data_IF_845217600155
#
_entry.id   IF_845217600155
#
_cell.length_a   1.000
_cell.length_b   1.000
_cell.length_c   1.000
_cell.angle_alpha   90.00
_cell.angle_beta   90.00
_cell.angle_gamma   90.00
#
_symmetry.space_group_name_H-M   'P 1'
#
loop_
_entity.id
_entity.type
_entity.pdbx_description
1 polymer ?
#
# COMPACT_ATOMS: atom_id res chain seq x y z
N UNK A 1 15.46 -26.49 3.87
CA UNK A 1 13.90 -26.28 3.06
C UNK A 1 14.32 -25.13 2.45
N UNK A 2 14.54 -25.32 1.31
CA UNK A 2 14.19 -24.07 -0.12
C UNK A 2 13.02 -23.43 0.15
N UNK A 3 12.61 -22.24 0.46
CA UNK A 3 11.29 -21.80 0.22
C UNK A 3 10.98 -21.72 -1.28
N UNK A 4 9.81 -22.72 -1.73
CA UNK A 4 9.62 -22.35 -2.79
C UNK A 4 8.43 -21.01 -2.75
N UNK A 5 8.56 -19.65 -3.47
CA UNK A 5 7.63 -18.66 -4.12
C UNK A 5 6.75 -18.69 -4.95
N UNK A 6 6.64 -20.48 -5.68
CA UNK A 6 5.53 -20.47 -6.88
C UNK A 6 5.53 -19.61 -7.78
N UNK A 7 7.00 -18.86 -7.75
CA UNK A 7 7.01 -17.62 -9.22
C UNK A 7 7.08 -18.22 -10.63
N UNK A 8 6.55 -17.91 -11.55
CA UNK A 8 6.11 -18.35 -12.62
C UNK A 8 7.66 -18.70 -13.59
N UNK A 9 7.71 -19.56 -14.49
CA UNK A 9 9.12 -19.75 -15.29
C UNK A 9 8.82 -19.13 -16.25
N UNK A 10 10.41 -18.79 -16.82
CA UNK A 10 10.82 -18.39 -18.10
C UNK A 10 11.33 -16.79 -17.82
N UNK A 11 11.59 -16.01 -18.81
CA UNK A 11 12.43 -14.76 -19.23
C UNK A 11 11.19 -13.80 -18.33
N UNK A 12 12.09 -12.60 -17.32
CA UNK A 12 11.22 -11.85 -16.62
C UNK A 12 10.51 -11.37 -17.49
N UNK A 13 10.88 -10.74 -18.46
CA UNK A 13 9.89 -9.78 -19.42
C UNK A 13 8.56 -10.29 -19.72
N UNK A 14 8.81 -11.82 -19.98
CA UNK A 14 7.24 -12.46 -20.40
C UNK A 14 6.59 -13.34 -19.14
N UNK A 15 7.76 -13.22 -17.79
CA UNK A 15 7.28 -14.11 -17.44
C UNK A 15 5.41 -14.25 -16.98
N UNK A 16 4.64 -12.86 -16.29
CA UNK A 16 3.57 -12.64 -15.93
C UNK A 16 2.40 -12.87 -17.04
N UNK A 17 3.02 -12.29 -18.59
CA UNK A 17 2.10 -12.93 -19.61
C UNK A 17 2.03 -14.05 -20.03
N UNK A 18 2.83 -15.05 -19.84
CA UNK A 18 2.98 -16.44 -20.38
C UNK A 18 1.92 -16.61 -18.68
N UNK A 19 2.38 -16.56 -17.70
CA UNK A 19 0.90 -16.57 -16.59
C UNK A 19 0.30 -16.74 -16.60
N UNK A 20 -0.03 -15.51 -17.12
CA UNK A 20 -1.62 -15.32 -17.44
C UNK A 20 -2.50 -16.36 -18.86
N UNK A 21 -1.35 -17.08 -19.23
CA UNK A 21 -2.08 -17.47 -20.39
C UNK A 21 -2.08 -18.67 -20.16
N UNK A 22 -1.09 -19.47 -19.20
CA UNK A 22 -1.04 -20.74 -18.81
C UNK A 22 -2.31 -21.11 -17.32
N UNK A 23 -2.91 -19.65 -16.87
CA UNK A 23 -4.02 -19.77 -16.04
C UNK A 23 -4.96 -20.71 -16.49
N UNK A 24 -5.62 -21.73 -15.73
CA UNK A 24 -7.02 -22.00 -15.66
C UNK A 24 -8.13 -21.17 -14.90
N UNK A 25 -8.85 -20.88 -16.57
CA UNK A 25 -9.55 -20.03 -16.21
C UNK A 25 -11.08 -20.46 -15.89
N UNK A 26 -11.81 -19.57 -14.61
CA UNK A 26 -12.76 -19.68 -14.48
C UNK A 26 -14.41 -18.94 -15.28
N UNK A 27 -14.77 -19.81 -15.96
CA UNK A 27 -16.51 -19.50 -16.74
C UNK A 27 -16.90 -17.97 -15.46
N UNK A 28 -17.13 -17.51 -16.50
CA UNK A 28 -18.20 -15.97 -15.59
C UNK A 28 -19.42 -16.46 -15.05
N UNK A 29 -20.10 -17.74 -15.45
CA UNK A 29 -21.22 -18.06 -14.92
C UNK A 29 -20.92 -19.28 -13.61
N UNK A 30 -20.32 -19.72 -13.85
CA UNK A 30 -18.91 -21.01 -12.97
C UNK A 30 -18.78 -19.66 -11.62
N UNK A 31 -18.34 -18.60 -11.25
CA UNK A 31 -17.71 -17.57 -10.98
C UNK A 31 -18.41 -17.89 -9.06
N UNK A 32 -19.81 -17.77 -9.31
CA UNK A 32 -21.07 -17.18 -8.49
C UNK A 32 -20.68 -18.84 -7.24
N UNK A 33 -20.68 -20.07 -8.31
CA UNK A 33 -20.36 -21.15 -7.03
C UNK A 33 -19.32 -20.74 -5.92
N UNK A 34 -18.12 -20.01 -6.32
CA UNK A 34 -17.06 -19.83 -5.06
C UNK A 34 -17.40 -18.76 -4.45
N UNK A 35 -16.67 -19.21 -3.22
CA UNK A 35 -16.60 -17.68 -2.02
C UNK A 35 -15.33 -17.33 -1.48
N UNK A 36 -15.27 -16.07 -1.81
CA UNK A 36 -14.13 -15.73 -1.52
C UNK A 36 -13.86 -15.07 -0.24
N UNK A 37 -13.21 -14.49 0.92
CA UNK A 37 -13.02 -13.96 1.91
C UNK A 37 -11.69 -13.07 1.78
N UNK A 38 -12.34 -11.79 2.16
CA UNK A 38 -11.26 -10.21 1.96
C UNK A 38 -10.97 -10.51 3.59
N UNK A 39 -10.31 -10.13 4.33
CA UNK A 39 -9.89 -9.79 5.64
C UNK A 39 -9.09 -8.15 5.06
N UNK A 40 -9.67 -6.88 5.73
CA UNK A 40 -9.28 -5.92 5.73
C UNK A 40 -9.57 -5.38 4.70
N UNK A 41 -10.05 -4.01 4.77
CA UNK A 41 -10.76 -2.86 3.41
C UNK A 41 -9.43 -2.02 3.40
N UNK A 42 -8.23 -1.65 3.71
CA UNK A 42 -7.69 -0.42 3.36
C UNK A 42 -7.18 -0.85 1.38
N UNK A 43 -6.52 -0.07 1.05
CA UNK A 43 -6.36 -0.06 -0.29
C UNK A 43 -6.57 -1.77 -0.71
N UNK A 44 -5.73 -2.11 -0.56
CA UNK A 44 -5.58 -4.10 -0.95
C UNK A 44 -6.61 -4.10 -1.15
N UNK A 45 -7.29 -4.48 -0.19
CA UNK A 45 -8.55 -5.29 0.65
C UNK A 45 -10.25 -4.54 -0.37
N UNK A 46 -10.19 -3.46 -0.48
CA UNK A 46 -11.26 -3.06 -1.19
C UNK A 46 -11.20 -2.94 -2.51
N UNK A 47 -10.00 -2.59 -2.98
CA UNK A 47 -10.01 -3.52 -4.34
C UNK A 47 -9.99 -4.63 -4.96
N UNK A 48 -9.59 -5.57 -4.04
CA UNK A 48 -9.55 -6.90 -4.10
C UNK A 48 -10.90 -7.40 -4.09
N UNK A 49 -11.50 -7.40 -2.96
CA UNK A 49 -13.08 -7.64 -2.81
C UNK A 49 -14.44 -6.98 -3.95
N UNK A 50 -13.80 -5.49 -4.43
CA UNK A 50 -14.40 -5.13 -5.59
C UNK A 50 -14.48 -5.57 -6.34
N UNK A 51 -13.06 -5.41 -7.13
CA UNK A 51 -12.66 -6.67 -8.15
C UNK A 51 -13.30 -8.35 -8.66
N UNK A 52 -13.27 -8.74 -7.50
CA UNK A 52 -13.34 -10.15 -7.52
C UNK A 52 -14.96 -10.20 -7.10
N UNK A 53 -15.57 -9.12 -6.32
CA UNK A 53 -17.33 -9.22 -6.85
C UNK A 53 -17.71 -8.75 -8.54
N UNK A 54 -16.73 -7.73 -9.23
CA UNK A 54 -17.13 -7.62 -9.99
C UNK A 54 -17.02 -8.58 -11.20
N UNK A 55 -16.20 -9.67 -11.42
CA UNK A 55 -15.83 -10.49 -11.80
C UNK A 55 -17.15 -11.95 -11.66
N UNK A 56 -17.82 -11.83 -10.60
CA UNK A 56 -19.02 -12.69 -10.20
C UNK A 56 -18.83 -13.81 -8.74
N UNK A 57 -17.81 -13.13 -8.03
CA UNK A 57 -17.29 -14.42 -6.97
C UNK A 57 -18.67 -13.97 -6.09
N UNK A 58 -18.95 -14.49 -5.06
CA UNK A 58 -19.29 -14.51 -4.05
C UNK A 58 -17.92 -13.98 -2.67
N UNK A 59 -18.56 -12.49 -2.49
CA UNK A 59 -17.41 -12.51 -1.27
C UNK A 59 -17.74 -11.75 -0.10
N UNK A 60 -17.11 -12.52 1.17
CA UNK A 60 -17.23 -12.09 2.33
C UNK A 60 -16.31 -10.91 2.61
N UNK A 61 -16.51 -9.11 3.15
CA UNK A 61 -15.49 -9.02 3.93
C UNK A 61 -15.52 -8.22 4.95
N UNK A 62 -14.13 -8.45 5.80
CA UNK A 62 -14.95 -8.02 7.00
C UNK A 62 -13.24 -6.99 7.12
N UNK A 63 -13.92 -6.11 8.75
CA UNK A 63 -12.74 -5.43 8.97
C UNK A 63 -13.29 -5.41 10.42
N UNK A 64 -12.52 -4.60 11.09
CA UNK A 64 -12.52 -3.93 12.48
C UNK A 64 -13.11 -2.25 12.76
N UNK A 65 -12.62 -1.86 11.44
CA UNK A 65 -13.29 -0.50 11.53
C UNK A 65 -15.04 -0.39 11.54
N UNK A 66 -15.51 0.57 11.50
CA UNK A 66 -17.48 0.87 11.48
C UNK A 66 -17.63 1.25 10.24
N UNK A 67 -16.30 1.52 9.59
CA UNK A 67 -16.72 2.08 7.40
C UNK A 67 -15.20 1.32 7.52
N UNK A 68 -15.86 0.28 6.26
CA UNK A 68 -13.96 0.33 5.37
C UNK A 68 -13.45 1.49 4.82
N UNK A 69 -13.94 2.95 4.53
CA UNK A 69 -13.32 3.54 4.32
C UNK A 69 -12.50 4.04 5.37
N UNK A 70 -12.26 3.19 6.24
CA UNK A 70 -11.04 4.10 7.26
C UNK A 70 -9.84 3.19 7.84
N UNK A 71 -9.23 2.08 6.83
CA UNK A 71 -8.21 1.47 6.58
C UNK A 71 -7.31 2.77 6.67
N UNK A 72 -6.27 2.26 6.76
CA UNK A 72 -4.88 3.12 7.52
C UNK A 72 -4.56 3.84 6.12
N UNK A 73 -4.34 3.27 4.56
CA UNK A 73 -4.57 3.61 3.49
C UNK A 73 -4.83 5.39 3.68
N UNK A 74 -5.92 5.85 3.92
CA UNK A 74 -5.99 6.69 3.90
C UNK A 74 -5.66 8.24 4.43
N UNK A 75 -4.64 7.61 4.82
CA UNK A 75 -3.33 8.55 5.80
C UNK A 75 -2.51 8.89 4.66
N UNK A 76 -1.87 7.95 3.46
CA UNK A 76 -0.64 8.36 2.50
C UNK A 76 -1.10 9.64 2.40
N UNK A 77 0.21 10.28 1.89
CA UNK A 77 -0.15 11.46 1.44
C UNK A 77 0.46 11.93 -0.04
N UNK A 78 1.83 11.21 0.09
CA UNK A 78 3.04 11.52 -1.25
C UNK A 78 2.19 11.30 -2.76
N UNK A 79 1.84 10.24 -2.70
CA UNK A 79 1.54 9.91 -4.12
C UNK A 79 1.61 8.14 -4.17
N UNK A 80 1.51 8.11 -5.50
CA UNK A 80 1.48 6.43 -6.34
C UNK A 80 2.24 6.79 -7.25
N UNK A 81 3.64 6.13 -7.54
CA UNK A 81 4.16 5.76 -8.47
C UNK A 81 4.15 4.97 -9.61
N UNK A 82 3.97 5.33 -10.93
CA UNK A 82 3.60 4.73 -12.04
C UNK A 82 4.74 5.02 -13.06
N UNK A 83 5.30 3.64 -13.97
CA UNK A 83 6.32 3.74 -15.05
C UNK A 83 5.16 4.51 -16.17
N UNK A 84 4.31 5.56 -16.55
CA UNK A 84 3.45 6.27 -17.10
C UNK A 84 3.96 7.75 -17.40
N UNK A 85 5.07 7.90 -18.59
CA UNK A 85 6.05 8.85 -18.68
C UNK A 85 5.16 10.62 -19.21
N UNK A 86 4.62 10.87 -18.59
CA UNK A 86 3.85 12.22 -19.12
C UNK A 86 4.39 13.31 -19.18
N UNK A 87 5.82 13.47 -17.52
CA UNK A 87 6.63 14.77 -18.56
C UNK A 87 7.50 14.44 -19.51
N UNK A 88 7.74 13.11 -20.36
CA UNK A 88 8.59 12.87 -21.07
C UNK A 88 10.20 13.14 -20.71
N UNK A 89 10.40 12.35 -19.08
CA UNK A 89 11.49 12.72 -18.70
C UNK A 89 12.23 11.41 -18.93
N UNK A 90 11.96 10.16 -20.04
CA UNK A 90 12.73 9.16 -19.82
C UNK A 90 12.33 7.91 -19.01
N UNK A 91 11.03 8.10 -18.29
CA UNK A 91 10.41 6.89 -17.42
C UNK A 91 9.94 5.82 -18.47
N UNK A 92 10.17 4.69 -17.53
CA UNK A 92 10.21 3.52 -18.80
C UNK A 92 9.53 2.41 -17.49
N UNK A 93 8.90 1.34 -18.34
CA UNK A 93 8.76 0.33 -16.23
C UNK A 93 10.18 -0.27 -16.30
N UNK A 94 11.28 -0.46 -16.86
CA UNK A 94 12.60 -1.16 -16.68
C UNK A 94 13.20 -0.09 -15.58
N UNK A 95 12.93 1.01 -15.39
CA UNK A 95 13.28 2.45 -14.93
C UNK A 95 12.94 1.97 -13.48
N UNK A 96 11.40 2.36 -13.54
CA UNK A 96 10.88 1.34 -11.95
C UNK A 96 11.16 0.73 -11.60
N UNK A 97 11.20 -1.28 -12.26
CA UNK A 97 12.01 -1.83 -12.30
C UNK A 97 13.03 -1.61 -11.25
N UNK A 98 13.96 -1.30 -12.11
CA UNK A 98 15.50 -0.96 -11.35
C UNK A 98 15.48 -0.48 -10.18
N UNK A 99 14.74 1.25 -9.84
CA UNK A 99 14.42 1.73 -8.72
C UNK A 99 14.07 0.88 -7.62
N UNK A 100 12.70 0.26 -7.96
CA UNK A 100 12.53 -0.41 -6.96
C UNK A 100 13.44 -1.53 -6.33
N UNK A 101 14.43 -2.59 -7.38
CA UNK A 101 15.28 -3.52 -7.12
C UNK A 101 16.44 -3.07 -6.24
N UNK A 102 16.94 -1.72 -6.97
CA UNK A 102 17.99 -0.92 -5.85
C UNK A 102 17.32 -0.45 -4.67
N UNK A 103 16.44 -0.21 -4.34
CA UNK A 103 15.55 0.80 -3.04
C UNK A 103 15.39 -0.62 -1.97
N UNK A 104 15.23 -1.90 -2.87
CA UNK A 104 14.99 -2.77 -2.06
C UNK A 104 16.40 -3.68 -1.33
N UNK A 105 17.49 -2.93 -1.79
CA UNK A 105 18.59 -3.68 -1.37
C UNK A 105 18.98 -4.72 -2.26
N UNK A 106 18.61 -5.13 -3.09
CA UNK A 106 18.64 -5.92 -3.83
C UNK A 106 18.09 -7.41 -3.39
N UNK A 107 16.67 -7.05 -2.46
CA UNK A 107 16.58 -8.38 -1.70
C UNK A 107 14.63 -8.41 -1.94
N UNK A 108 14.54 -7.63 -3.04
CA UNK A 108 12.89 -7.19 -3.13
C UNK A 108 12.96 -8.97 -4.41
N UNK A 109 12.11 -9.75 -4.67
CA UNK A 109 11.74 -10.45 -5.57
C UNK A 109 11.62 -9.94 -7.25
N UNK A 110 13.11 -10.17 -7.84
CA UNK A 110 12.62 -9.67 -8.97
C UNK A 110 11.54 -9.75 -10.05
N UNK A 111 10.81 -11.20 -10.37
CA UNK A 111 9.51 -10.72 -10.84
C UNK A 111 8.49 -10.36 -10.17
N UNK A 112 8.29 -10.31 -8.98
CA UNK A 112 6.94 -9.50 -8.45
C UNK A 112 7.24 -8.16 -9.23
N UNK A 113 8.55 -7.50 -8.32
CA UNK A 113 8.76 -6.11 -8.32
C UNK A 113 8.32 -5.66 -10.41
N UNK A 114 9.23 -6.70 -11.35
CA UNK A 114 8.74 -6.72 -12.48
C UNK A 114 7.39 -6.29 -12.57
N UNK A 115 6.46 -7.27 -12.23
CA UNK A 115 5.08 -7.34 -12.28
C UNK A 115 4.25 -5.68 -12.11
N UNK A 116 4.70 -5.34 -10.65
CA UNK A 116 4.42 -3.99 -9.61
C UNK A 116 4.60 -2.62 -11.25
N UNK A 117 5.74 -3.18 -11.81
CA UNK A 117 6.42 -1.46 -12.89
C UNK A 117 5.46 -1.73 -14.21
N UNK A 118 5.00 -3.30 -14.22
CA UNK A 118 4.01 -3.38 -15.72
C UNK A 118 2.53 -3.16 -15.31
N UNK A 119 1.98 -3.29 -14.14
CA UNK A 119 0.62 -2.86 -13.72
C UNK A 119 0.94 -1.40 -13.05
N UNK A 120 1.43 -1.19 -12.54
CA UNK A 120 1.28 0.02 -12.26
C UNK A 120 0.29 1.72 -13.09
N UNK A 121 0.91 1.50 -14.48
CA UNK A 121 0.16 1.92 -15.35
C UNK A 121 -1.49 1.36 -15.37
N UNK A 122 -1.64 0.68 -15.32
CA UNK A 122 -3.27 0.14 -15.47
C UNK A 122 -3.60 0.30 -14.47
N UNK A 123 -3.32 0.50 -12.67
CA UNK A 123 -3.51 1.00 -11.80
C UNK A 123 -3.67 2.40 -11.92
N UNK A 124 -3.27 3.28 -12.67
CA UNK A 124 -3.35 4.56 -12.67
C UNK A 124 -4.81 4.81 -13.55
N UNK A 125 -4.74 4.26 -14.11
CA UNK A 125 -5.76 4.35 -15.32
C UNK A 125 -7.19 3.70 -14.59
N UNK A 126 -7.11 2.65 -14.00
CA UNK A 126 -8.02 1.91 -13.01
C UNK A 126 -8.54 3.47 -11.70
N UNK A 127 -7.59 4.25 -11.05
CA UNK A 127 -7.89 5.09 -10.54
C UNK A 127 -8.90 6.25 -10.99
N UNK A 128 -8.25 6.55 -12.24
CA UNK A 128 -8.77 7.64 -13.29
C UNK A 128 -10.16 7.66 -13.23
N UNK A 129 -10.37 5.88 -14.02
CA UNK A 129 -11.64 5.37 -14.45
C UNK A 129 -12.69 5.64 -13.22
N UNK A 130 -12.24 5.05 -11.88
CA UNK A 130 -12.48 5.45 -10.30
C UNK A 130 -13.29 6.92 -10.03
N UNK A 131 -12.93 7.42 -10.62
CA UNK A 131 -12.67 9.08 -10.30
C UNK A 131 -12.02 10.33 -9.61
N UNK A 132 -10.63 9.46 -9.26
CA UNK A 132 -10.05 9.81 -8.10
C UNK A 132 -9.41 10.96 -8.87
N UNK A 133 -9.07 12.05 -7.83
CA UNK A 133 -9.09 13.04 -8.52
C UNK A 133 -7.16 13.75 -8.65
N UNK A 134 -6.90 13.06 -9.75
CA UNK A 134 -5.23 13.49 -9.69
C UNK A 134 -5.04 14.84 -10.34
N UNK A 135 -4.14 15.60 -9.74
CA UNK A 135 -3.45 17.05 -9.88
C UNK A 135 -3.45 16.62 -11.45
N UNK A 136 -3.61 17.65 -12.05
CA UNK A 136 -4.06 18.01 -13.40
C UNK A 136 -2.74 18.96 -14.30
N UNK A 137 -1.94 19.16 -15.32
CA UNK A 137 -1.70 20.32 -15.80
C UNK A 137 -2.73 21.54 -16.66
N UNK A 138 -2.51 22.58 -16.90
CA UNK A 138 -2.90 23.09 -18.04
C UNK A 138 -3.85 22.37 -18.93
N UNK A 139 -3.07 21.56 -19.48
CA UNK A 139 -4.14 20.89 -20.75
C UNK A 139 -4.80 19.82 -20.51
N UNK A 140 -4.78 19.69 -19.08
CA UNK A 140 -5.46 18.77 -18.55
C UNK A 140 -4.82 17.15 -18.62
N UNK A 141 -3.99 16.82 -18.62
CA UNK A 141 -3.10 15.74 -18.57
C UNK A 141 -3.13 15.23 -16.97
N UNK A 142 -2.38 14.29 -16.53
CA UNK A 142 -2.09 14.06 -15.06
C UNK A 142 -0.85 15.07 -14.76
N UNK A 143 -0.76 15.34 -13.51
CA UNK A 143 0.88 15.75 -13.15
C UNK A 143 1.40 14.75 -12.17
N UNK A 144 2.96 15.31 -12.41
CA UNK A 144 3.56 14.11 -11.80
C UNK A 144 4.27 14.97 -11.36
N UNK A 145 4.90 14.48 -9.69
CA UNK A 145 5.97 15.12 -9.20
C UNK A 145 7.39 14.12 -8.98
N UNK A 146 8.05 14.74 -8.42
CA UNK A 146 9.74 14.34 -8.08
C UNK A 146 9.12 13.67 -6.36
N UNK A 147 9.64 12.10 -6.49
CA UNK A 147 9.45 11.67 -4.66
C UNK A 147 10.44 10.50 -4.59
N UNK A 148 10.49 10.07 -3.58
CA UNK A 148 11.15 8.69 -3.31
C UNK A 148 12.35 8.19 -3.83
N UNK A 149 13.58 9.17 -4.09
CA UNK A 149 14.76 9.09 -4.69
C UNK A 149 15.00 8.50 -5.82
N UNK A 150 13.68 9.21 -6.54
CA UNK A 150 13.72 8.97 -8.39
C UNK A 150 14.29 9.48 -9.10
N UNK A 151 14.75 10.04 -10.17
CA UNK A 151 15.24 10.82 -10.95
C UNK A 151 14.33 11.45 -11.74
N UNK A 152 13.55 10.83 -12.24
CA UNK A 152 12.05 10.92 -12.99
C UNK A 152 11.39 11.19 -12.01
N UNK A 153 9.77 12.21 -12.37
CA UNK A 153 8.92 12.24 -12.09
C UNK A 153 7.94 11.56 -12.38
N UNK A 154 7.62 10.62 -11.75
CA UNK A 154 6.47 9.42 -11.60
C UNK A 154 5.75 9.14 -10.74
N UNK A 155 5.67 9.91 -9.34
CA UNK A 155 5.13 10.23 -9.21
C UNK A 155 3.15 11.08 -9.16
N UNK A 156 2.10 10.25 -9.45
CA UNK A 156 0.60 10.69 -9.61
C UNK A 156 0.52 10.98 -8.00
N UNK A 157 -0.55 12.07 -7.89
CA UNK A 157 -1.11 12.82 -6.56
C UNK A 157 -2.05 13.63 -6.77
N UNK A 158 -3.11 13.50 -5.59
CA UNK A 158 -3.81 14.25 -5.24
C UNK A 158 -3.85 15.17 -4.26
N UNK A 159 -2.97 16.22 -4.43
CA UNK A 159 -2.35 17.40 -3.27
C UNK A 159 -1.45 16.50 -2.28
N UNK A 160 -1.72 16.87 -1.01
CA UNK A 160 -1.67 16.06 0.12
C UNK A 160 -2.80 15.21 0.95
N UNK A 161 -3.77 14.75 -0.46
CA UNK A 161 -4.35 13.47 0.37
C UNK A 161 -4.69 12.31 -0.62
N UNK A 162 -3.45 12.11 -1.49
CA UNK A 162 -3.58 10.52 -2.47
C UNK A 162 -4.22 9.60 -1.89
N UNK A 163 -3.74 8.97 -0.60
CA UNK A 163 -4.09 8.25 -0.22
C UNK A 163 -5.54 7.87 0.31
N UNK A 164 -6.51 8.74 0.98
CA UNK A 164 -7.24 9.74 0.88
C UNK A 164 -8.24 9.17 -0.54
N UNK A 165 -8.01 9.80 -1.37
CA UNK A 165 -8.68 10.32 -2.76
C UNK A 165 -8.92 8.99 -3.36
N UNK A 166 -7.03 7.91 -3.15
CA UNK A 166 -7.14 6.08 -3.58
C UNK A 166 -8.02 5.41 -2.75
N UNK A 167 -8.78 5.84 -1.85
CA UNK A 167 -9.04 4.46 -0.71
C UNK A 167 -10.49 5.15 -1.01
N UNK A 168 -10.95 6.28 -1.22
CA UNK A 168 -12.65 6.42 -1.37
C UNK A 168 -12.68 6.00 -2.87
N UNK A 169 -12.32 6.08 -3.81
CA UNK A 169 -11.90 5.16 -5.16
C UNK A 169 -12.40 4.06 -5.09
N UNK A 170 -11.40 3.68 -4.61
CA UNK A 170 -11.77 1.94 -3.93
C UNK A 170 -12.72 1.47 -3.42
N UNK A 171 -13.24 2.43 -2.10
CA UNK A 171 -14.29 2.50 -1.58
C UNK A 171 -15.52 2.35 -2.38
N UNK A 172 -15.85 3.67 -3.32
CA UNK A 172 -17.00 4.04 -4.09
C UNK A 172 -17.06 2.21 -4.83
N UNK A 173 -15.98 1.63 -5.79
CA UNK A 173 -16.22 0.21 -6.36
C UNK A 173 -16.44 -0.90 -5.49
N UNK A 174 -15.85 -0.65 -4.69
CA UNK A 174 -16.62 -1.62 -3.36
C UNK A 174 -17.78 -1.53 -2.63
N UNK A 175 -18.62 -0.28 -2.68
CA UNK A 175 -20.49 -0.19 -2.23
C UNK A 175 -20.56 -0.56 -3.70
N UNK A 176 -20.65 -0.54 -5.01
CA UNK A 176 -21.12 -0.38 -5.75
C UNK A 176 -21.44 -2.15 -5.97
N UNK A 177 -20.20 -3.05 -5.53
CA UNK A 177 -20.38 -4.57 -5.40
C UNK A 177 -21.46 -4.82 -4.33
N UNK A 178 -21.57 -4.49 -3.20
CA UNK A 178 -22.10 -3.98 -2.08
C UNK A 178 -23.78 -4.11 -2.72
N UNK A 179 -24.48 -3.04 -3.03
CA UNK A 179 -25.24 -2.74 -3.96
C UNK A 179 -25.68 -3.44 -4.59
N UNK A 180 -24.85 -4.26 -5.56
CA UNK A 180 -24.80 -5.45 -6.22
C UNK A 180 -25.09 -6.88 -5.89
N UNK A 181 -25.20 -7.06 -4.61
CA UNK A 181 -25.19 -7.94 -4.03
C UNK A 181 -23.80 -8.81 -3.97
N UNK A 182 -23.14 -8.75 -4.88
CA UNK A 182 -21.75 -10.13 -5.22
C UNK A 182 -21.07 -9.53 -3.94
N UNK A 183 -20.42 -8.63 -2.97
CA UNK A 183 -20.02 -8.78 -1.92
C UNK A 183 -20.82 -7.96 -0.55
N UNK A 184 -20.51 -8.64 0.70
CA UNK A 184 -21.04 -8.68 1.72
C UNK A 184 -20.32 -7.81 2.22
N UNK A 185 -20.55 -7.11 3.18
CA UNK A 185 -19.63 -6.24 4.53
C UNK A 185 -19.71 -6.77 5.76
N UNK A 186 -18.54 -7.28 6.56
CA UNK A 186 -19.10 -7.02 7.99
C UNK A 186 -18.26 -6.49 8.53
N UNK A 187 -18.37 -4.68 8.49
CA UNK A 187 -17.83 -4.15 9.65
C UNK A 187 -17.56 -4.34 11.40
N UNK A 188 -16.64 -3.81 11.89
CA UNK A 188 -16.75 -4.11 13.55
C UNK A 188 -16.29 -5.20 13.72
N UNK A 189 -15.66 -6.11 12.71
CA UNK A 189 -15.37 -7.50 13.31
C UNK A 189 -14.22 -7.82 13.02
N UNK A 190 -13.01 -8.31 13.93
CA UNK A 190 -11.72 -9.20 14.24
C UNK A 190 -11.57 -10.75 13.96
N UNK A 191 -10.94 -11.24 13.04
CA UNK A 191 -10.39 -12.28 12.64
C UNK A 191 -9.97 -13.03 14.13
N UNK A 192 -10.29 -14.05 14.60
CA UNK A 192 -9.46 -14.88 15.84
C UNK A 192 -8.75 -15.59 15.21
N UNK A 193 -8.88 -16.43 14.47
CA UNK A 193 -8.05 -17.71 13.48
C UNK A 193 -8.07 -17.67 12.11
N UNK A 194 -7.34 -18.24 11.93
CA UNK A 194 -7.42 -19.21 10.23
C UNK A 194 -7.84 -20.61 10.36
N UNK A 195 -8.92 -20.81 9.76
CA UNK A 195 -9.13 -22.56 9.29
C UNK A 195 -8.65 -23.37 8.32
N UNK A 196 -7.94 -23.56 8.45
CA UNK A 196 -7.10 -24.67 7.45
C UNK A 196 -7.44 -25.94 7.55
N UNK A 197 -7.53 -26.87 6.36
CA UNK A 197 -8.07 -28.06 5.97
C UNK A 197 -6.94 -28.78 4.96
N UNK A 198 -6.51 -29.70 5.66
CA UNK A 198 -5.36 -30.25 4.55
C UNK A 198 -4.66 -29.70 3.70
N UNK A 199 -3.88 -28.39 5.00
CA UNK A 199 -3.11 -27.69 4.58
C UNK A 199 -3.56 -26.48 3.56
N UNK A 200 -5.00 -26.02 3.36
CA UNK A 200 -5.67 -25.11 2.37
C UNK A 200 -6.34 -24.36 3.92
N UNK A 201 -6.27 -23.00 3.34
CA UNK A 201 -7.29 -22.20 4.29
C UNK A 201 -8.60 -22.02 3.88
N UNK A 202 -9.73 -22.09 4.77
CA UNK A 202 -11.09 -22.39 4.14
C UNK A 202 -11.92 -21.69 4.90
N UNK A 203 -11.18 -20.91 5.82
CA UNK A 203 -12.01 -20.01 6.40
C UNK A 203 -12.25 -19.51 7.04
N UNK A 204 -12.13 -18.53 8.25
CA UNK A 204 -11.78 -17.86 9.46
C UNK A 204 -12.98 -18.15 10.64
N UNK A 205 -12.46 -17.51 11.98
CA UNK A 205 -13.47 -17.72 12.83
C UNK A 205 -13.13 -16.08 13.39
N UNK A 206 -14.15 -15.55 13.56
CA UNK A 206 -14.43 -14.34 13.30
C UNK A 206 -15.52 -13.87 14.89
N UNK A 207 -14.60 -12.59 15.28
CA UNK A 207 -15.49 -12.15 16.51
C UNK A 207 -16.22 -10.85 16.23
N UNK A 208 -17.43 -10.70 16.65
CA UNK A 208 -18.05 -9.34 16.11
C UNK A 208 -17.49 -8.47 17.48
N UNK A 209 -17.42 -6.93 17.48
CA UNK A 209 -16.32 -6.64 18.47
C UNK A 209 -18.00 -5.30 19.03
N UNK A 210 -18.83 -5.56 18.54
CA UNK A 210 -20.14 -4.89 18.89
C UNK A 210 -20.77 -6.09 20.09
N UNK A 211 -21.16 -6.73 19.47
CA UNK A 211 -21.92 -7.91 20.45
C UNK A 211 -21.15 -8.88 21.39
N UNK A 212 -19.87 -9.39 20.46
CA UNK A 212 -19.04 -10.06 21.25
C UNK A 212 -18.81 -11.43 20.59
N UNK A 213 -20.12 -11.72 19.67
CA UNK A 213 -20.53 -13.13 19.31
C UNK A 213 -19.31 -13.71 18.75
N UNK A 214 -19.04 -14.79 18.93
CA UNK A 214 -18.08 -15.65 17.53
C UNK A 214 -18.57 -16.34 16.87
N UNK A 215 -18.41 -16.30 15.83
CA UNK A 215 -18.69 -17.49 14.80
C UNK A 215 -17.44 -17.52 13.45
N UNK A 216 -18.17 -18.77 12.79
CA UNK A 216 -16.78 -19.04 11.56
C UNK A 216 -17.69 -18.54 10.15
N UNK A 217 -16.54 -18.07 9.55
CA UNK A 217 -17.19 -18.07 7.96
C UNK A 217 -16.31 -18.97 7.22
N UNK A 218 -16.70 -20.05 6.24
CA UNK A 218 -16.23 -20.82 5.49
C UNK A 218 -16.52 -20.15 4.09
N UNK A 219 -14.53 -20.84 3.48
CA UNK A 219 -14.64 -19.88 2.05
C UNK A 219 -13.83 -20.78 1.07
N UNK A 220 -14.03 -20.62 -0.18
CA UNK A 220 -13.09 -21.62 -1.30
C UNK A 220 -11.44 -20.79 -1.34
N UNK A 221 -11.59 -19.50 -1.14
CA UNK A 221 -10.07 -18.54 -0.81
C UNK A 221 -10.17 -17.83 0.34
N UNK A 222 -9.15 -17.61 0.98
CA UNK A 222 -8.80 -16.84 2.23
C UNK A 222 -7.54 -15.13 2.11
N UNK A 223 -8.37 -14.31 1.93
CA UNK A 223 -7.36 -12.91 1.19
C UNK A 223 -7.29 -12.03 2.46
N UNK A 224 -5.92 -11.99 2.68
CA UNK A 224 -5.52 -11.40 4.11
C UNK A 224 -4.88 -9.94 3.34
N UNK A 225 -5.63 -9.03 3.90
CA UNK A 225 -5.43 -7.45 3.12
C UNK A 225 -5.45 -6.79 4.88
N UNK A 226 -4.26 -7.23 5.49
CA UNK A 226 -4.96 -6.40 7.28
C UNK A 226 -3.54 -5.52 7.54
N UNK A 227 -3.15 -4.78 6.46
CA UNK A 227 -2.04 -3.77 7.01
C UNK A 227 -1.06 -4.09 7.67
N UNK A 228 -0.16 -3.18 8.30
CA UNK A 228 1.01 -3.51 8.69
C UNK A 228 1.07 -3.53 10.62
N UNK A 229 2.33 -3.59 11.08
CA UNK A 229 2.61 -4.34 12.27
C UNK A 229 3.04 -3.70 13.64
N UNK A 230 2.42 -1.93 13.58
CA UNK A 230 2.66 -0.61 14.09
C UNK A 230 2.75 -0.68 15.32
N UNK A 231 2.12 -1.75 16.09
CA UNK A 231 1.78 -2.09 17.50
C UNK A 231 2.86 -2.51 18.50
N UNK A 232 3.93 -3.18 17.55
CA UNK A 232 5.23 -2.94 18.23
C UNK A 232 6.32 -1.93 18.33
N UNK A 233 5.87 -0.96 18.28
CA UNK A 233 6.75 0.35 17.86
C UNK A 233 5.92 1.27 19.17
N UNK A 234 6.86 2.19 19.68
CA UNK A 234 6.32 3.15 21.01
C UNK A 234 5.87 4.29 20.14
N UNK A 235 6.67 4.73 19.06
CA UNK A 235 6.50 5.94 18.02
C UNK A 235 6.32 5.33 16.67
N UNK A 236 4.86 5.59 16.14
CA UNK A 236 4.92 5.56 14.58
C UNK A 236 3.42 6.36 14.13
N UNK A 237 3.74 6.68 12.73
CA UNK A 237 2.67 7.37 11.94
C UNK A 237 1.42 6.51 11.68
N UNK A 238 1.74 5.17 11.78
CA UNK A 238 0.22 4.43 11.41
C UNK A 238 -0.71 4.27 12.39
N UNK A 239 -1.84 4.02 12.19
CA UNK A 239 -2.99 4.11 13.38
C UNK A 239 -3.10 3.00 13.84
N UNK A 240 -3.71 2.73 14.89
CA UNK A 240 -3.98 1.83 15.79
C UNK A 240 -4.26 0.30 15.42
N UNK A 241 -4.89 0.71 14.83
CA UNK A 241 -5.80 -0.72 14.30
C UNK A 241 -4.92 -1.37 12.95
N UNK A 242 -3.39 -0.85 12.54
CA UNK A 242 -2.47 -1.53 11.81
C UNK A 242 -1.50 -2.50 12.93
N UNK A 243 -2.69 -3.77 13.34
CA UNK A 243 -2.21 -4.38 14.52
C UNK A 243 -1.48 -5.71 14.19
N UNK A 244 -0.90 -5.97 13.43
CA UNK A 244 -0.64 -7.53 12.78
C UNK A 244 -1.13 -8.67 13.23
N UNK A 245 -2.10 -8.95 13.95
CA UNK A 245 -2.71 -9.76 14.50
C UNK A 245 -3.07 -10.79 13.24
N UNK A 246 -3.76 -11.05 12.74
CA UNK A 246 -4.52 -11.44 11.48
C UNK A 246 -3.01 -12.77 10.89
N UNK A 247 -1.67 -11.97 10.36
CA UNK A 247 -0.81 -12.04 9.78
C UNK A 247 0.00 -13.07 10.75
N UNK A 248 0.51 -12.79 11.93
CA UNK A 248 0.49 -13.58 13.02
C UNK A 248 -0.06 -14.91 13.11
N UNK A 249 -1.90 -14.64 13.27
CA UNK A 249 -2.24 -15.97 13.48
C UNK A 249 -1.67 -16.83 12.15
N UNK A 250 -2.31 -16.43 11.16
CA UNK A 250 -1.69 -17.22 9.99
C UNK A 250 0.05 -18.02 10.04
N UNK A 251 0.51 -16.91 10.32
CA UNK A 251 1.81 -17.55 10.88
C UNK A 251 1.76 -18.83 11.74
N UNK A 252 1.26 -18.50 12.91
CA UNK A 252 0.72 -19.72 13.65
C UNK A 252 0.28 -21.08 13.41
N UNK A 253 -0.40 -21.12 12.14
CA UNK A 253 -0.81 -21.77 11.35
C UNK A 253 0.15 -22.29 10.02
N UNK A 254 1.15 -22.20 10.33
CA UNK A 254 2.13 -22.80 9.33
C UNK A 254 2.22 -21.73 8.20
N UNK A 255 1.95 -20.73 7.94
CA UNK A 255 2.09 -19.61 7.16
C UNK A 255 3.88 -18.87 7.50
N UNK A 256 4.89 -19.06 6.30
CA UNK A 256 5.48 -18.22 6.27
C UNK A 256 5.53 -16.56 6.35
N UNK A 257 6.44 -16.19 7.81
CA UNK A 257 6.47 -14.69 7.51
C UNK A 257 7.29 -13.91 7.19
N UNK A 258 7.99 -13.47 6.19
CA UNK A 258 8.94 -12.87 5.50
C UNK A 258 9.51 -11.62 6.24
N UNK A 259 10.97 -12.09 6.35
CA UNK A 259 11.65 -9.95 6.81
C UNK A 259 10.61 -9.21 7.76
N UNK A 260 10.31 -9.53 9.37
CA UNK A 260 9.91 -8.88 9.81
C UNK A 260 10.59 -7.67 10.65
N UNK A 261 11.81 -7.93 10.77
CA UNK A 261 12.67 -7.04 11.18
C UNK A 261 13.12 -5.78 9.96
N UNK A 262 12.84 -6.33 8.68
CA UNK A 262 12.88 -5.16 7.52
C UNK A 262 11.47 -3.75 8.19
N UNK A 263 11.89 -3.12 9.20
CA UNK A 263 11.05 -1.84 9.19
C UNK A 263 11.62 -0.83 8.51
N UNK A 264 10.91 0.29 8.12
CA UNK A 264 11.24 1.60 7.55
C UNK A 264 10.64 2.53 8.54
N UNK A 265 11.44 3.68 8.83
CA UNK A 265 11.47 4.40 9.14
C UNK A 265 11.75 5.85 8.52
N UNK A 266 10.28 6.87 8.71
CA UNK A 266 10.53 7.75 7.87
C UNK A 266 11.30 8.78 8.57
N UNK A 267 11.65 9.64 7.42
CA UNK A 267 12.42 10.47 8.47
C UNK A 267 12.15 11.87 8.88
N UNK A 268 10.81 12.03 8.49
CA UNK A 268 10.17 13.67 8.83
C UNK A 268 8.66 13.54 9.72
N UNK A 269 8.45 13.38 11.18
CA UNK A 269 7.25 13.70 11.94
C UNK A 269 7.34 14.59 12.38
N UNK A 270 6.02 14.79 12.82
CA UNK A 270 5.72 15.82 14.02
C UNK A 270 5.72 15.22 15.49
N UNK A 271 6.70 15.88 16.41
CA UNK A 271 6.65 15.53 17.20
C UNK A 271 5.32 15.00 18.16
N UNK A 272 5.87 14.64 19.42
CA UNK A 272 4.03 14.26 20.25
C UNK A 272 4.08 15.48 20.47
N UNK A 273 2.70 16.03 20.34
CA UNK A 273 2.30 17.26 21.25
C UNK A 273 1.38 17.33 22.70
N UNK A 274 0.86 15.91 22.98
CA UNK A 274 0.14 15.64 24.23
C UNK A 274 -0.07 14.09 24.16
N UNK A 275 -1.05 14.04 24.87
CA UNK A 275 -1.48 12.60 25.56
C UNK A 275 -2.38 12.00 24.66
N UNK A 276 -3.10 13.18 23.69
CA UNK A 276 -4.56 13.14 22.97
C UNK A 276 -3.61 12.36 21.34
N UNK A 277 -2.50 12.13 21.17
CA UNK A 277 -1.80 11.84 20.02
C UNK A 277 -2.14 10.51 20.10
N UNK A 278 -2.59 10.42 19.76
CA UNK A 278 -2.71 8.17 19.36
C UNK A 278 -1.70 7.92 18.19
N UNK A 279 -1.17 8.58 17.40
CA UNK A 279 0.35 8.43 16.38
C UNK A 279 0.81 9.39 16.06
N UNK A 280 2.20 9.50 15.78
CA UNK A 280 2.82 10.54 15.03
C UNK A 280 1.95 10.90 13.96
N UNK A 281 2.80 12.05 13.93
CA UNK A 281 1.87 12.92 12.59
C UNK A 281 2.92 13.08 11.25
N UNK A 282 2.42 12.29 10.03
CA UNK A 282 3.73 12.38 9.27
C UNK A 282 3.43 13.99 8.46
N UNK A 283 4.96 14.23 8.26
CA UNK A 283 5.44 15.37 7.09
C UNK A 283 5.45 14.22 6.36
N UNK A 284 4.71 14.92 4.96
CA UNK A 284 4.81 14.26 3.58
C UNK A 284 6.25 14.52 2.73
N UNK A 285 7.26 13.50 2.43
CA UNK A 285 8.13 13.42 1.78
C UNK A 285 8.04 14.41 0.80
N UNK A 286 7.02 14.95 0.17
CA UNK A 286 6.87 16.09 -0.93
C UNK A 286 6.86 17.08 -0.32
N UNK A 287 6.82 17.54 0.58
CA UNK A 287 7.24 18.81 1.23
C UNK A 287 8.70 19.06 1.23
N UNK A 288 9.22 17.66 0.68
CA UNK A 288 11.06 18.37 0.28
C UNK A 288 11.16 18.73 -1.09
N UNK A 289 9.65 19.13 -2.05
CA UNK A 289 10.32 19.65 -3.39
C UNK A 289 10.29 20.97 -3.11
N UNK A 290 9.36 21.20 -2.55
CA UNK A 290 9.23 22.98 -2.34
C UNK A 290 10.31 23.34 -1.01
N UNK A 291 10.58 22.67 -0.04
CA UNK A 291 11.08 23.19 1.39
C UNK A 291 12.63 22.46 0.99
N UNK A 292 13.11 22.72 1.78
CA UNK A 292 15.21 22.20 1.76
C UNK A 292 15.36 22.07 3.31
N UNK A 293 15.96 20.56 3.54
CA UNK A 293 16.09 19.86 5.03
C UNK A 293 17.44 20.33 5.01
N UNK A 294 17.70 20.77 6.25
CA UNK A 294 19.22 21.32 6.74
C UNK A 294 19.42 21.49 8.51
N UNK A 295 20.26 20.86 8.67
CA UNK A 295 20.74 21.17 10.26
C UNK A 295 21.55 22.41 10.33
N UNK A 296 21.63 22.82 11.71
CA UNK A 296 23.37 23.37 11.44
C UNK A 296 24.21 22.70 11.57
N UNK A 297 25.29 24.00 10.48
CA UNK A 297 26.80 23.70 9.95
C UNK A 297 27.75 23.07 11.38
N UNK A 298 27.32 24.13 12.93
CA UNK A 298 28.34 23.62 13.80
C UNK A 298 27.56 22.62 14.62
N UNK A 299 28.11 21.76 14.58
CA UNK A 299 27.75 20.62 16.05
C UNK A 299 26.99 21.14 17.25
N UNK A 300 25.86 20.92 17.70
CA UNK A 300 25.70 21.64 19.00
C UNK A 300 25.20 22.59 19.45
N UNK A 301 24.73 23.23 18.01
CA UNK A 301 24.44 24.60 18.00
C UNK A 301 22.40 24.77 18.31
N UNK A 302 22.21 25.54 19.26
CA UNK A 302 20.99 25.56 20.25
C UNK A 302 20.15 27.04 19.59
N UNK A 303 20.33 28.02 18.94
CA UNK A 303 19.63 28.74 18.62
C UNK A 303 18.53 28.14 17.57
N UNK A 304 17.27 29.03 18.04
CA UNK A 304 16.12 28.74 17.29
C UNK A 304 16.29 28.70 15.67
N UNK A 305 16.09 28.07 15.34
CA UNK A 305 15.98 27.70 13.27
C UNK A 305 15.83 28.90 12.58
N UNK A 306 15.19 29.93 13.63
CA UNK A 306 14.80 31.24 12.61
C UNK A 306 15.85 32.01 12.72
N UNK A 307 16.98 31.87 13.56
CA UNK A 307 18.17 32.71 14.23
C UNK A 307 19.47 32.48 13.03
N UNK A 308 19.22 31.06 12.45
CA UNK A 308 20.47 30.43 11.85
C UNK A 308 20.47 31.12 10.30
N UNK A 309 21.89 31.77 10.10
CA UNK A 309 21.01 32.51 8.89
C UNK A 309 22.13 31.73 7.56
N UNK A 310 21.63 31.52 6.41
CA UNK A 310 21.60 30.83 5.46
C UNK A 310 22.56 29.95 5.28
N UNK A 311 24.11 30.45 5.41
CA UNK A 311 25.43 30.37 5.54
C UNK A 311 25.94 29.15 6.38
N UNK A 312 25.13 29.54 7.48
CA UNK A 312 25.53 28.51 8.77
C UNK A 312 24.33 27.15 8.23
N UNK A 313 24.08 27.02 7.53
CA UNK A 313 22.81 26.21 7.26
C UNK A 313 23.77 24.57 6.56
N UNK A 314 23.92 23.12 7.03
CA UNK A 314 24.18 22.38 5.93
C UNK A 314 23.25 21.74 5.64
N UNK A 315 22.57 21.61 4.31
CA UNK A 315 21.89 21.16 3.73
C UNK A 315 22.30 19.65 2.92
N UNK A 316 22.75 18.92 4.11
CA UNK A 316 22.88 17.77 4.02
C UNK A 316 22.78 16.85 2.77
N UNK A 317 21.62 16.64 2.34
CA UNK A 317 21.04 15.75 1.50
C UNK A 317 21.43 16.19 0.25
N UNK A 318 21.38 17.45 -0.51
CA UNK A 318 22.05 18.32 -1.72
C UNK A 318 23.86 17.78 -1.45
N UNK A 319 23.87 18.10 -0.36
CA UNK A 319 25.80 17.71 0.03
C UNK A 319 26.13 16.42 -0.33
N UNK A 320 25.22 15.24 0.08
CA UNK A 320 25.91 13.71 0.10
C UNK A 320 24.82 13.10 -1.32
N UNK A 321 23.87 14.17 -2.15
CA UNK A 321 23.20 13.61 -2.98
C UNK A 321 23.09 14.19 -4.31
N UNK A 322 23.74 15.35 -4.19
CA UNK A 322 23.92 16.16 -5.74
C UNK A 322 23.24 15.82 -6.99
N UNK A 323 23.10 14.59 -7.45
CA UNK A 323 22.11 14.19 -8.47
C UNK A 323 20.19 14.21 -8.03
N UNK A 324 20.49 14.06 -6.66
CA UNK A 324 18.74 13.69 -6.39
C UNK A 324 18.28 14.97 -5.84
N UNK A 325 19.08 16.34 -5.17
CA UNK A 325 19.05 17.45 -5.15
C UNK A 325 18.35 17.27 -3.38
N UNK A 326 17.37 17.50 -2.94
CA UNK A 326 16.95 17.43 -1.79
C UNK A 326 16.20 16.23 -1.22
N UNK A 327 16.10 15.29 -2.62
CA UNK A 327 15.84 13.51 -2.39
C UNK A 327 17.17 13.05 -2.19
N UNK A 328 17.27 11.42 -1.45
CA UNK A 328 17.77 10.35 -0.89
C UNK A 328 17.59 9.31 -2.01
N UNK A 329 18.74 8.76 -2.19
CA UNK A 329 18.50 7.50 -3.46
C UNK A 329 17.98 6.43 -2.49
#
# INVERSE_FOLDING_TARGET
MILDGKCPSGPLAEKWDRHRQDLKLVNPANKRKFKIIVVGTGLAGASAAASLGELGYKVEAFCCQDSPRRGHSIAAQGGINAAKNYPNDGDSIFRLFYDTIKGGDFRSREANVYRLATLSNNIIDQAVAQGVPFARDYAGYLENRSFGGAQVSRTFFARGQTGQQLLLGAYSALSRQIGAGTVQIHPRTEMLDLVVIDGAARGIIVRDLVTGKIFSSAADAVCLCTGGYANVFYLSTNAMGSNVTAAYRAYKKGAFFANPCYTQIHPTCIPVSGEHQSKLTLMSESLRNDGRVWVPAQKGDKRPPHDIPENERDYFLERKYPSFGNLAP
#
